data_IF_772490686594
#
_entry.id   IF_772490686594
#
_cell.length_a   1.000
_cell.length_b   1.000
_cell.length_c   1.000
_cell.angle_alpha   90.00
_cell.angle_beta   90.00
_cell.angle_gamma   90.00
#
_symmetry.space_group_name_H-M   'P 1'
#
loop_
_entity.id
_entity.type
_entity.pdbx_description
1 polymer ?
#
# COMPACT_ATOMS: atom_id res chain seq x y z
N UNK A 1 22.02 29.66 -3.52
CA UNK A 1 20.40 29.29 -2.97
C UNK A 1 21.03 28.35 -1.85
N UNK A 2 21.13 28.48 -0.81
CA UNK A 2 20.91 27.29 0.49
C UNK A 2 19.72 26.32 0.20
N UNK A 3 20.27 25.11 0.31
CA UNK A 3 19.19 23.94 0.29
C UNK A 3 19.03 24.31 1.64
N UNK A 4 17.24 24.25 2.03
CA UNK A 4 16.64 23.70 2.97
C UNK A 4 16.94 22.17 3.73
N UNK A 5 16.68 22.33 4.87
CA UNK A 5 16.91 20.84 4.94
C UNK A 5 15.60 19.97 5.06
N UNK A 6 15.65 18.54 4.80
CA UNK A 6 14.10 17.71 4.68
C UNK A 6 13.98 17.60 6.46
N UNK A 7 12.65 18.16 6.45
CA UNK A 7 11.99 18.03 7.83
C UNK A 7 11.43 16.52 7.82
N UNK A 8 11.78 15.26 8.42
CA UNK A 8 11.05 14.51 8.26
C UNK A 8 9.71 14.52 9.03
N UNK A 9 8.98 15.17 10.27
CA UNK A 9 8.03 15.43 10.42
C UNK A 9 6.97 16.11 9.51
N UNK A 10 7.05 16.52 8.34
CA UNK A 10 6.39 16.33 7.29
C UNK A 10 6.06 15.42 6.56
N UNK A 11 6.58 14.51 6.77
CA UNK A 11 5.99 13.24 6.34
C UNK A 11 4.94 13.02 6.90
N UNK A 12 4.65 13.10 8.24
CA UNK A 12 3.55 13.33 9.28
C UNK A 12 2.19 14.09 8.64
N UNK A 13 2.96 15.60 8.48
CA UNK A 13 2.35 16.49 8.37
C UNK A 13 1.38 16.24 6.58
N UNK A 14 1.88 15.98 5.79
CA UNK A 14 1.16 15.84 4.18
C UNK A 14 1.30 14.27 4.25
N UNK A 15 0.75 13.63 5.51
CA UNK A 15 0.48 11.90 5.82
C UNK A 15 -0.75 11.96 4.66
N UNK A 16 -2.09 12.50 4.50
CA UNK A 16 -2.87 12.92 3.78
C UNK A 16 -2.80 12.59 2.04
N UNK A 17 -1.44 13.54 1.86
CA UNK A 17 -1.72 13.89 0.16
C UNK A 17 -0.38 12.88 0.01
N UNK A 18 0.26 12.69 0.82
CA UNK A 18 1.43 10.83 0.25
C UNK A 18 0.19 9.96 -0.05
N UNK A 19 -0.23 9.86 0.65
CA UNK A 19 -1.39 8.51 0.72
C UNK A 19 -2.22 8.78 -0.38
N UNK A 20 -2.83 10.24 -1.01
CA UNK A 20 -3.33 10.29 -2.16
C UNK A 20 -2.47 10.42 -3.46
N UNK A 21 -1.70 10.52 -3.67
CA UNK A 21 -0.69 10.07 -4.46
C UNK A 21 -0.06 9.05 -4.95
N UNK A 22 -0.25 8.35 -3.80
CA UNK A 22 0.13 7.09 -3.94
C UNK A 22 -1.05 6.13 -3.94
N UNK A 23 -1.83 6.17 -4.01
CA UNK A 23 -3.57 5.82 -4.69
C UNK A 23 -3.73 6.38 -6.17
N UNK A 24 -3.29 7.04 -6.36
CA UNK A 24 -3.49 7.73 -7.49
C UNK A 24 -2.09 7.20 -8.80
N UNK A 25 -1.17 6.73 -8.36
CA UNK A 25 -0.02 6.07 -8.39
C UNK A 25 -0.44 4.51 -9.24
N UNK A 26 -1.65 4.05 -7.86
CA UNK A 26 -2.45 2.72 -7.96
C UNK A 26 -3.04 2.46 -9.34
N UNK A 27 -3.80 3.56 -9.68
CA UNK A 27 -4.65 3.80 -10.63
C UNK A 27 -4.12 4.10 -11.74
N UNK A 28 -2.42 5.15 -11.78
CA UNK A 28 -2.12 4.88 -13.51
C UNK A 28 -1.36 3.53 -13.38
N UNK A 29 -1.32 2.02 -12.64
CA UNK A 29 -0.42 1.19 -12.73
C UNK A 29 -1.22 0.50 -13.20
N UNK A 30 -2.86 0.49 -12.63
CA UNK A 30 -3.69 -0.46 -12.93
C UNK A 30 -4.60 -0.27 -14.24
N UNK A 31 -4.88 1.33 -14.71
CA UNK A 31 -5.59 1.56 -16.20
C UNK A 31 -4.51 0.86 -17.62
N UNK A 32 -4.78 0.44 -18.35
CA UNK A 32 -4.00 -0.82 -19.42
C UNK A 32 -3.26 0.31 -20.36
N UNK A 33 -2.24 -0.17 -20.76
CA UNK A 33 -1.21 0.54 -21.54
C UNK A 33 -0.24 -0.92 -21.91
N UNK A 34 -0.29 -0.88 -23.79
CA UNK A 34 0.61 -1.99 -24.39
C UNK A 34 2.03 -1.89 -23.86
N UNK A 35 2.16 -3.03 -23.95
CA UNK A 35 3.49 -3.25 -23.61
C UNK A 35 4.50 -2.92 -24.78
N UNK A 36 4.47 -2.78 -25.65
CA UNK A 36 5.23 -1.78 -26.87
C UNK A 36 5.13 -0.45 -26.72
N UNK A 37 4.02 0.10 -26.03
CA UNK A 37 4.39 1.66 -25.52
C UNK A 37 5.29 1.68 -24.69
N UNK A 38 5.76 3.12 -25.43
CA UNK A 38 7.40 3.34 -24.85
C UNK A 38 7.45 3.66 -23.04
N UNK A 39 6.24 3.86 -22.67
CA UNK A 39 5.53 4.37 -21.21
C UNK A 39 5.25 3.20 -20.02
N UNK A 40 5.38 1.92 -21.21
CA UNK A 40 5.10 0.55 -20.25
C UNK A 40 5.78 0.60 -19.17
N UNK A 41 6.83 1.17 -19.24
CA UNK A 41 7.96 0.56 -17.48
C UNK A 41 7.87 1.48 -16.70
N UNK A 42 7.39 3.02 -17.03
CA UNK A 42 7.07 3.57 -16.14
C UNK A 42 5.69 3.76 -15.73
N UNK A 43 4.80 3.16 -16.33
CA UNK A 43 3.36 3.09 -15.77
C UNK A 43 3.49 2.16 -14.77
N UNK A 44 4.35 0.98 -14.91
CA UNK A 44 4.44 0.13 -13.68
C UNK A 44 5.20 0.45 -12.80
N UNK A 45 6.01 1.41 -12.62
CA UNK A 45 6.34 2.66 -11.42
C UNK A 45 5.18 2.58 -10.66
N UNK A 46 4.33 2.68 -11.02
CA UNK A 46 2.76 2.99 -10.06
C UNK A 46 2.41 2.12 -8.87
N UNK A 47 3.02 0.93 -9.25
CA UNK A 47 2.95 0.17 -8.15
C UNK A 47 3.70 0.06 -6.58
N UNK A 48 4.88 1.32 -7.05
CA UNK A 48 5.46 1.80 -6.03
C UNK A 48 4.20 2.70 -4.63
N UNK A 49 2.90 2.94 -5.20
CA UNK A 49 1.86 3.70 -4.45
C UNK A 49 1.75 2.52 -3.12
N UNK A 50 1.70 1.02 -3.66
CA UNK A 50 1.25 -0.09 -2.39
C UNK A 50 2.32 0.20 -1.26
N UNK A 51 3.37 0.55 -2.13
CA UNK A 51 4.57 0.39 -0.90
C UNK A 51 4.55 1.35 -0.27
N UNK A 52 4.03 3.07 -0.84
CA UNK A 52 3.88 3.97 -0.07
C UNK A 52 3.05 3.96 1.28
N UNK A 53 1.92 3.32 0.50
CA UNK A 53 0.61 2.89 1.64
C UNK A 53 1.22 2.43 2.93
N UNK A 54 1.95 1.04 2.92
CA UNK A 54 2.44 0.25 3.55
C UNK A 54 4.17 0.73 4.73
N UNK A 55 4.65 1.67 3.94
CA UNK A 55 5.62 2.59 4.60
C UNK A 55 4.74 3.67 5.56
N UNK A 56 3.83 4.32 4.98
CA UNK A 56 2.95 5.06 5.50
C UNK A 56 1.90 4.67 6.90
N UNK A 57 1.64 3.79 6.49
CA UNK A 57 0.87 2.92 7.75
C UNK A 57 1.80 2.52 8.81
N UNK A 58 3.39 1.85 8.60
CA UNK A 58 3.84 1.79 9.25
C UNK A 58 4.42 3.15 10.44
N UNK A 59 4.90 3.96 9.81
CA UNK A 59 5.15 5.28 10.62
C UNK A 59 3.59 5.86 11.48
N UNK A 60 2.22 5.94 10.63
CA UNK A 60 1.35 6.16 11.71
C UNK A 60 0.83 5.05 12.78
N UNK A 61 1.13 3.31 12.75
CA UNK A 61 0.76 2.91 13.51
C UNK A 61 2.25 3.26 14.92
N UNK A 62 2.97 3.56 14.96
CA UNK A 62 4.23 3.90 15.57
C UNK A 62 3.58 4.80 16.44
N UNK A 63 3.28 5.86 16.04
CA UNK A 63 2.37 6.99 16.15
C UNK A 63 1.36 6.49 17.45
N UNK A 64 0.72 6.07 16.38
CA UNK A 64 -0.64 5.65 17.76
C UNK A 64 -0.64 4.79 18.51
N UNK A 65 0.88 3.47 18.24
CA UNK A 65 1.19 3.15 19.77
C UNK A 65 1.85 3.62 20.75
N UNK A 66 2.60 4.60 20.65
CA UNK A 66 3.32 5.44 21.28
C UNK A 66 2.55 6.46 22.39
N UNK A 67 1.34 6.53 21.70
CA UNK A 67 -0.05 7.18 22.51
C UNK A 67 -0.74 6.25 23.50
N UNK A 68 -0.82 5.45 22.58
CA UNK A 68 -1.55 4.38 24.34
C UNK A 68 -1.21 3.18 23.56
N UNK A 69 -0.56 2.25 24.14
CA UNK A 69 0.66 1.06 23.90
C UNK A 69 -0.74 -0.23 24.41
N UNK A 70 -2.02 0.02 23.51
CA UNK A 70 -3.00 -1.45 24.17
C UNK A 70 -3.22 -1.90 23.14
N UNK A 71 -2.67 -3.34 22.97
CA UNK A 71 -3.20 -4.56 22.10
C UNK A 71 -4.48 -4.28 21.58
N UNK A 72 -5.50 -4.49 22.53
CA UNK A 72 -7.05 -4.61 22.38
C UNK A 72 -7.68 -3.43 21.95
N UNK A 73 -7.25 -2.21 22.31
CA UNK A 73 -7.55 -0.59 21.58
C UNK A 73 -6.50 -0.93 20.18
N UNK A 74 -5.31 -0.90 20.20
CA UNK A 74 -5.12 -1.04 18.70
C UNK A 74 -5.20 -2.00 17.37
N UNK A 75 -5.76 -3.14 18.10
CA UNK A 75 -6.66 -3.89 17.10
C UNK A 75 -7.90 -3.32 16.57
N UNK A 76 -8.65 -3.12 17.69
CA UNK A 76 -10.47 -2.50 17.45
C UNK A 76 -10.08 -1.29 16.44
N UNK A 77 -9.40 -0.15 16.83
CA UNK A 77 -9.49 0.54 15.84
C UNK A 77 -9.03 0.34 14.49
N UNK A 78 -8.33 -1.21 14.32
CA UNK A 78 -7.39 -1.05 12.81
C UNK A 78 -8.76 -2.23 12.22
N UNK A 79 -9.45 -2.88 12.64
CA UNK A 79 -10.56 -3.87 12.40
C UNK A 79 -11.59 -2.85 11.87
N UNK A 80 -11.98 -1.89 13.17
CA UNK A 80 -13.30 -0.68 12.76
C UNK A 80 -12.94 0.20 11.65
N UNK A 81 -11.34 -0.03 10.96
CA UNK A 81 -11.09 1.26 9.95
C UNK A 81 -11.20 0.37 8.90
N UNK A 82 -10.75 -0.56 8.42
CA UNK A 82 -10.87 -1.50 7.55
C UNK A 82 -11.85 -2.39 7.41
N UNK A 83 -12.89 -3.17 8.15
CA UNK A 83 -13.35 -4.17 7.63
C UNK A 83 -14.70 -4.10 7.46
N UNK A 84 -15.59 -2.84 7.94
CA UNK A 84 -16.53 -2.62 7.06
C UNK A 84 -16.83 -2.36 5.59
N UNK A 85 -15.69 -1.40 4.95
CA UNK A 85 -15.71 -1.34 3.90
C UNK A 85 -15.34 -2.66 3.28
N UNK A 86 -14.03 -3.31 3.67
CA UNK A 86 -14.26 -4.81 3.07
C UNK A 86 -15.27 -5.49 3.08
N UNK A 87 -15.70 -5.32 3.79
CA UNK A 87 -17.48 -6.47 4.15
C UNK A 87 -18.30 -6.28 3.22
N UNK A 88 -18.63 -5.38 3.05
CA UNK A 88 -19.41 -4.71 1.44
C UNK A 88 -18.96 -5.12 0.74
N UNK A 89 -17.76 -4.35 0.28
CA UNK A 89 -17.25 -4.73 -1.23
C UNK A 89 -16.95 -6.31 -1.54
N UNK A 90 -16.33 -7.26 -0.30
CA UNK A 90 -16.38 -8.81 -0.56
C UNK A 90 -17.89 -9.12 -0.75
N UNK A 91 -18.68 -9.03 -0.51
CA UNK A 91 -19.99 -9.44 -0.24
C UNK A 91 -20.51 -8.96 -2.15
N UNK A 92 -20.82 -7.84 -2.03
CA UNK A 92 -21.10 -6.97 -3.49
C UNK A 92 -19.88 -8.41 -4.61
N UNK A 93 -18.99 -8.31 -4.18
CA UNK A 93 -18.38 -8.82 -5.18
C UNK A 93 -18.11 -10.03 -5.51
N UNK A 94 -18.10 -11.45 -4.29
CA UNK A 94 -18.32 -12.33 -4.14
C UNK A 94 -19.42 -13.38 -4.41
N UNK A 95 -20.59 -13.02 -3.32
CA UNK A 95 -22.22 -13.42 -3.30
C UNK A 95 -23.02 -13.25 -4.89
N UNK A 96 -22.48 -12.13 -6.04
CA UNK A 96 -23.28 -12.60 -7.19
C UNK A 96 -22.54 -13.20 -7.93
N UNK A 97 -21.13 -13.63 -7.71
CA UNK A 97 -20.61 -14.51 -8.86
C UNK A 97 -20.86 -16.16 -7.91
N UNK A 98 -21.28 -16.47 -6.80
CA UNK A 98 -21.71 -17.36 -5.81
C UNK A 98 -22.60 -18.53 -7.45
N UNK A 99 -22.28 -19.69 -7.26
CA UNK A 99 -23.43 -20.26 -8.22
C UNK A 99 -24.11 -21.40 -7.63
N UNK A 100 -24.11 -21.24 -5.82
CA UNK A 100 -23.99 -22.52 -4.90
C UNK A 100 -23.19 -23.79 -5.36
N UNK A 101 -23.76 -24.76 -4.40
CA UNK A 101 -22.93 -25.87 -4.45
C UNK A 101 -22.90 -26.91 -3.34
N UNK A 102 -22.26 -27.76 -2.75
CA UNK A 102 -21.80 -28.71 -1.80
C UNK A 102 -21.19 -27.39 -0.72
N UNK A 103 -21.09 -28.20 0.64
CA UNK A 103 -20.79 -27.81 1.65
C UNK A 103 -19.32 -27.14 1.39
N UNK A 104 -18.60 -27.15 1.05
CA UNK A 104 -17.08 -26.92 0.97
C UNK A 104 -16.97 -25.43 -0.35
N UNK A 105 -18.27 -25.17 -1.75
CA UNK A 105 -18.14 -23.67 -1.77
C UNK A 105 -19.10 -23.02 -0.99
N UNK A 106 -19.84 -23.47 0.03
CA UNK A 106 -20.19 -22.51 1.23
C UNK A 106 -18.85 -21.77 2.00
N UNK A 107 -18.29 -23.05 2.61
CA UNK A 107 -16.93 -22.31 3.38
C UNK A 107 -16.28 -21.56 2.68
N UNK A 108 -15.78 -21.90 1.38
CA UNK A 108 -15.13 -21.11 0.55
C UNK A 108 -15.75 -19.88 0.47
N UNK A 109 -16.84 -19.84 0.20
CA UNK A 109 -17.08 -18.42 -0.03
C UNK A 109 -17.47 -17.21 1.47
N UNK A 110 -17.91 -17.99 2.29
CA UNK A 110 -17.92 -17.46 3.75
C UNK A 110 -16.19 -16.89 4.14
N UNK A 111 -15.17 -17.71 3.45
CA UNK A 111 -14.02 -17.56 3.83
C UNK A 111 -13.24 -16.23 3.14
N UNK A 112 -13.62 -16.26 1.71
CA UNK A 112 -13.38 -15.12 0.94
C UNK A 112 -13.91 -14.12 1.20
N UNK A 113 -15.17 -13.80 1.82
CA UNK A 113 -16.05 -12.71 2.26
C UNK A 113 -14.97 -12.53 3.63
N UNK A 114 -14.84 -13.38 4.46
CA UNK A 114 -14.58 -12.58 5.87
C UNK A 114 -12.64 -12.34 5.43
N UNK A 115 -12.04 -13.40 5.07
CA UNK A 115 -10.45 -12.77 5.57
C UNK A 115 -10.05 -13.10 3.65
N UNK A 116 -10.87 -13.15 2.74
CA UNK A 116 -10.10 -13.53 1.24
C UNK A 116 -9.08 -14.88 1.15
N UNK A 117 -9.79 -15.73 1.70
CA UNK A 117 -9.07 -16.89 1.52
C UNK A 117 -7.74 -17.24 0.51
N UNK A 118 -8.78 -17.09 -0.82
CA UNK A 118 -7.83 -18.14 -1.54
C UNK A 118 -6.63 -16.76 -2.07
N UNK A 119 -6.49 -16.07 -1.01
CA UNK A 119 -4.98 -15.08 -1.43
C UNK A 119 -4.38 -15.45 -1.13
N UNK A 120 -4.61 -16.45 0.05
CA UNK A 120 -3.65 -17.42 0.94
C UNK A 120 -3.19 -18.64 0.81
N UNK A 121 -4.07 -19.31 -0.19
CA UNK A 121 -3.84 -20.84 -0.32
C UNK A 121 -3.73 -20.92 -2.03
N UNK A 122 -4.17 -19.83 -3.01
CA UNK A 122 -3.75 -19.90 -4.60
C UNK A 122 -3.05 -18.73 -5.60
N UNK A 123 -2.34 -17.51 -4.25
CA UNK A 123 -1.78 -16.35 -5.20
C UNK A 123 -3.14 -15.97 -5.99
N UNK A 124 -4.29 -15.91 -5.50
CA UNK A 124 -5.77 -15.04 -6.06
C UNK A 124 -5.19 -13.47 -5.13
N UNK A 125 -5.06 -12.72 -6.59
CA UNK A 125 -4.40 -11.49 -6.38
C UNK A 125 -5.86 -10.26 -5.78
N UNK A 126 -7.41 -11.25 -5.99
CA UNK A 126 -8.11 -10.19 -6.02
C UNK A 126 -8.18 -9.69 -4.53
N UNK A 127 -7.92 -8.35 -4.02
CA UNK A 127 -8.26 -7.32 -3.21
C UNK A 127 -7.11 -7.93 -2.34
N UNK A 128 -5.87 -8.33 -2.87
CA UNK A 128 -4.86 -9.16 -1.67
C UNK A 128 -4.39 -8.14 -0.90
N UNK A 129 -4.33 -6.88 -0.93
CA UNK A 129 -4.03 -5.82 0.04
C UNK A 129 -4.53 -5.97 1.11
N UNK A 130 -5.77 -6.28 1.42
CA UNK A 130 -6.58 -6.55 2.54
C UNK A 130 -6.19 -7.72 3.50
N UNK A 131 -6.05 -8.90 3.19
CA UNK A 131 -5.81 -9.44 4.15
C UNK A 131 -4.10 -9.49 4.14
N UNK A 132 -3.29 -8.82 3.43
CA UNK A 132 -2.15 -8.52 4.15
C UNK A 132 -1.89 -7.84 4.41
N UNK A 133 -2.28 -6.52 4.85
CA UNK A 133 -2.65 -5.52 5.89
C UNK A 133 -2.85 -5.92 7.03
N UNK A 134 -4.07 -6.79 6.92
CA UNK A 134 -4.28 -7.22 8.39
C UNK A 134 -3.36 -8.29 9.00
N UNK A 135 -2.21 -9.29 8.18
CA UNK A 135 -1.64 -9.90 8.37
C UNK A 135 -0.50 -9.05 9.39
N UNK A 136 -0.08 -8.17 8.40
CA UNK A 136 0.84 -7.27 8.91
C UNK A 136 0.30 -6.35 10.35
N UNK A 137 -0.68 -6.05 10.53
CA UNK A 137 -0.99 -5.51 11.74
C UNK A 137 -1.37 -6.49 12.72
N UNK A 138 -1.60 -8.08 12.40
CA UNK A 138 -1.23 -9.17 13.94
C UNK A 138 0.13 -9.16 14.44
N UNK A 139 0.76 -8.68 13.51
CA UNK A 139 2.33 -8.37 13.77
C UNK A 139 2.84 -7.38 14.41
N UNK A 140 1.84 -5.96 13.94
CA UNK A 140 2.92 -5.21 14.22
C UNK A 140 3.00 -4.36 15.74
N UNK A 141 2.18 -4.97 16.84
CA UNK A 141 2.65 -4.41 18.08
C UNK A 141 2.72 -5.62 18.40
N UNK A 142 3.87 -6.48 18.80
CA UNK A 142 5.01 -6.98 19.34
C UNK A 142 6.13 -6.69 18.31
N UNK A 143 6.05 -6.40 17.31
CA UNK A 143 7.07 -5.41 16.87
C UNK A 143 7.89 -4.40 17.30
N UNK A 144 6.56 -3.51 17.65
CA UNK A 144 6.99 -2.07 18.07
C UNK A 144 7.19 -2.50 19.63
N UNK A 145 6.86 -3.02 20.46
CA UNK A 145 7.39 -3.34 21.71
C UNK A 145 8.65 -3.79 21.93
N UNK A 146 9.17 -5.35 20.81
CA UNK A 146 10.18 -5.44 20.70
C UNK A 146 11.77 -4.32 20.42
N UNK A 147 11.27 -3.27 19.40
CA UNK A 147 12.26 -2.76 19.36
C UNK A 147 12.22 -1.03 19.86
N UNK A 148 11.00 -1.47 20.81
CA UNK A 148 11.39 -0.24 21.92
C UNK A 148 12.21 -0.97 23.34
N UNK A 149 12.07 -1.90 23.40
CA UNK A 149 12.70 -2.71 24.33
C UNK A 149 14.21 -2.92 24.01
N UNK A 150 14.83 -3.41 22.43
CA UNK A 150 15.67 -3.72 22.29
C UNK A 150 16.20 -2.76 20.60
N UNK A 151 16.55 -1.82 21.15
CA UNK A 151 16.83 -1.32 19.23
C UNK A 151 17.40 -2.17 18.32
N UNK A 152 17.86 -3.22 18.36
CA UNK A 152 19.14 -3.96 17.70
C UNK A 152 17.90 -4.39 16.66
N UNK A 153 16.98 -4.75 17.16
CA UNK A 153 15.90 -5.61 16.46
C UNK A 153 15.37 -4.79 14.97
N UNK A 154 15.81 -3.22 15.06
CA UNK A 154 15.32 -2.54 14.05
C UNK A 154 16.47 -3.08 12.84
N UNK A 155 17.02 -4.13 12.94
CA UNK A 155 17.36 -4.40 11.26
C UNK A 155 16.84 -5.73 11.00
N UNK A 156 15.37 -6.52 11.98
CA UNK A 156 14.97 -7.33 11.21
C UNK A 156 14.25 -6.86 9.71
N UNK A 157 14.50 -6.07 9.30
CA UNK A 157 13.93 -5.52 8.00
C UNK A 157 15.04 -6.48 6.84
N UNK A 158 16.25 -6.40 7.46
CA UNK A 158 17.41 -7.16 6.27
C UNK A 158 17.32 -8.10 6.26
N UNK A 159 16.78 -9.10 7.79
CA UNK A 159 16.42 -10.49 8.09
C UNK A 159 15.58 -11.19 7.14
N UNK A 160 13.71 -9.82 6.69
CA UNK A 160 13.20 -9.80 6.02
C UNK A 160 13.31 -10.18 4.55
N UNK A 161 14.50 -9.31 4.05
CA UNK A 161 14.78 -8.93 2.58
C UNK A 161 15.33 -10.52 2.55
N UNK A 162 15.99 -11.08 3.26
CA UNK A 162 17.19 -12.46 3.06
C UNK A 162 16.27 -13.53 2.98
N UNK A 163 14.81 -13.49 4.09
CA UNK A 163 13.78 -14.27 4.22
C UNK A 163 13.18 -14.18 2.01
N UNK A 164 12.49 -13.17 1.55
CA UNK A 164 12.94 -12.98 0.15
C UNK A 164 13.29 -13.74 -0.63
N UNK A 165 14.99 -14.02 -0.55
CA UNK A 165 15.77 -14.08 -0.80
C UNK A 165 16.00 -15.55 -0.81
N UNK A 166 15.32 -16.38 -0.04
CA UNK A 166 15.29 -17.30 0.35
C UNK A 166 14.10 -18.03 0.13
N UNK A 167 13.15 -17.72 -0.07
CA UNK A 167 11.44 -17.96 -0.65
C UNK A 167 11.77 -18.03 -2.14
N UNK A 168 12.68 -17.01 -2.97
CA UNK A 168 13.12 -17.43 -4.44
C UNK A 168 13.83 -18.45 -4.86
N UNK A 169 14.61 -18.97 -4.04
CA UNK A 169 16.12 -19.82 -4.59
C UNK A 169 16.16 -21.09 -4.15
N UNK A 170 15.63 -21.48 -2.80
CA UNK A 170 15.33 -22.34 -2.17
C UNK A 170 14.13 -23.50 -2.00
N UNK A 171 14.24 -24.66 -3.13
CA UNK A 171 13.37 -24.92 -3.81
C UNK A 171 12.25 -25.27 -2.75
N UNK A 172 12.25 -26.27 -1.68
CA UNK A 172 11.12 -26.11 -0.80
C UNK A 172 10.47 -25.34 -0.30
N UNK A 173 11.33 -24.28 -0.18
CA UNK A 173 10.88 -23.08 0.77
C UNK A 173 9.63 -22.05 -0.81
N UNK A 174 10.48 -22.19 -2.06
CA UNK A 174 9.75 -21.93 -2.48
C UNK A 174 8.14 -22.28 -3.43
N UNK A 175 8.12 -23.63 -3.39
CA UNK A 175 7.18 -24.69 -3.26
C UNK A 175 6.08 -24.46 -2.28
N UNK A 176 6.43 -23.82 -0.84
CA UNK A 176 5.46 -24.04 0.21
C UNK A 176 4.64 -23.26 0.35
N UNK A 177 5.57 -21.41 -0.06
CA UNK A 177 5.53 -19.85 0.01
C UNK A 177 5.73 -19.08 -1.06
N UNK A 178 6.47 -19.38 -2.29
CA UNK A 178 6.62 -18.64 -3.18
C UNK A 178 5.57 -18.13 -3.99
N UNK A 179 4.46 -18.70 -3.76
CA UNK A 179 2.93 -18.24 -4.73
C UNK A 179 2.54 -16.66 -3.87
N UNK A 180 2.97 -16.75 -2.59
CA UNK A 180 2.93 -14.99 -1.74
C UNK A 180 4.41 -14.61 -1.67
N UNK A 181 4.28 -14.38 -3.14
CA UNK A 181 6.13 -13.56 -2.93
C UNK A 181 5.26 -12.09 -2.87
N UNK A 182 4.26 -11.62 -3.66
CA UNK A 182 3.51 -10.34 -3.55
C UNK A 182 3.74 -9.85 -2.13
N UNK A 183 3.44 -10.62 -0.95
CA UNK A 183 3.28 -10.37 0.01
C UNK A 183 4.42 -10.10 0.93
N UNK A 184 5.42 -10.96 0.83
CA UNK A 184 6.85 -11.11 1.39
C UNK A 184 7.74 -10.02 0.89
N UNK A 185 7.94 -9.54 -0.62
CA UNK A 185 8.23 -8.54 -0.93
C UNK A 185 7.99 -7.24 -0.52
N UNK A 186 7.33 -6.63 0.26
CA UNK A 186 6.24 -5.80 1.02
C UNK A 186 6.40 -5.81 2.42
N UNK A 187 6.66 -6.77 3.22
CA UNK A 187 6.99 -6.81 4.75
C UNK A 187 7.44 -5.92 4.78
N UNK A 188 9.27 -5.86 4.36
CA UNK A 188 10.26 -4.97 4.77
C UNK A 188 10.04 -3.96 4.47
N UNK A 189 9.28 -2.93 3.60
CA UNK A 189 8.46 -1.91 3.52
C UNK A 189 8.17 -0.92 4.54
N UNK A 190 7.05 -2.23 5.10
CA UNK A 190 6.20 -1.83 6.42
C UNK A 190 7.05 -1.90 7.46
N UNK A 191 7.79 -2.47 7.96
CA UNK A 191 8.76 -2.52 9.00
C UNK A 191 9.57 -1.60 8.96
N UNK A 192 10.36 -1.14 8.22
CA UNK A 192 10.73 0.15 7.93
C UNK A 192 10.28 0.81 8.08
N UNK A 193 9.23 1.22 7.42
CA UNK A 193 8.00 2.42 7.60
C UNK A 193 8.02 2.02 9.89
N UNK A 194 7.52 1.67 10.65
CA UNK A 194 7.62 1.45 11.77
C UNK A 194 8.76 1.93 12.36
N UNK A 195 9.93 1.60 11.54
CA UNK A 195 11.58 2.04 12.57
C UNK A 195 11.44 3.50 11.99
N UNK A 196 11.27 4.52 10.80
CA UNK A 196 11.89 5.72 10.68
C UNK A 196 10.14 6.15 11.54
N UNK A 197 8.94 6.00 12.24
CA UNK A 197 8.01 6.34 12.99
C UNK A 197 8.75 7.40 14.43
N UNK A 198 9.62 6.92 14.80
CA UNK A 198 10.65 7.45 16.02
C UNK A 198 11.21 8.76 15.40
N UNK A 199 11.77 8.25 14.60
CA UNK A 199 12.84 9.64 13.55
C UNK A 199 11.33 10.66 13.18
N UNK A 200 10.40 11.04 12.42
CA UNK A 200 9.16 11.38 12.11
C UNK A 200 8.82 11.84 13.66
N UNK A 201 9.01 11.02 14.53
CA UNK A 201 8.04 11.80 16.00
C UNK A 201 9.08 12.83 16.50
N UNK A 202 10.01 12.78 16.62
CA UNK A 202 11.07 13.41 16.81
C UNK A 202 11.44 14.40 16.10
N UNK A 203 10.83 14.95 15.07
CA UNK A 203 11.20 15.89 14.01
C UNK A 203 12.76 16.26 13.65
N UNK A 204 13.23 14.82 13.28
CA UNK A 204 14.36 14.64 12.56
C UNK A 204 14.21 15.46 11.55
N UNK A 205 15.84 16.03 11.12
CA UNK A 205 15.98 17.03 10.06
C UNK A 205 17.10 16.22 9.34
N UNK A 206 17.13 15.79 7.75
CA UNK A 206 18.22 15.85 7.29
C UNK A 206 18.89 17.01 6.14
N UNK A 207 19.84 17.31 6.36
CA UNK A 207 20.86 18.30 5.70
C UNK A 207 20.57 18.30 4.31
N UNK A 208 20.97 19.38 3.62
CA UNK A 208 20.94 19.87 2.46
C UNK A 208 21.60 18.90 1.68
N UNK A 209 23.01 18.42 1.97
CA UNK A 209 23.50 17.94 1.43
C UNK A 209 23.29 16.57 1.22
N UNK A 210 22.40 15.67 1.88
CA UNK A 210 21.83 14.61 1.91
C UNK A 210 20.11 15.01 0.75
N UNK A 211 19.99 15.98 0.21
CA UNK A 211 18.97 16.08 -0.36
C UNK A 211 19.73 15.61 -2.14
N UNK A 212 20.74 15.86 -2.81
CA UNK A 212 21.49 15.40 -3.94
C UNK A 212 21.20 13.51 -3.69
N UNK A 213 22.27 12.82 -2.85
CA UNK A 213 21.90 11.94 -2.48
C UNK A 213 20.41 11.24 -2.69
N UNK A 214 19.62 11.92 -1.87
CA UNK A 214 17.95 10.87 -2.26
C UNK A 214 17.32 11.47 -3.76
N UNK A 215 18.18 12.88 -4.46
CA UNK A 215 17.84 12.35 -5.70
C UNK A 215 18.13 11.34 -6.60
N UNK A 216 20.12 11.56 -6.60
CA UNK A 216 20.60 10.48 -7.15
C UNK A 216 19.87 9.27 -6.84
N UNK A 217 19.43 8.49 -5.86
CA UNK A 217 19.37 7.25 -5.47
C UNK A 217 17.87 7.41 -6.18
N UNK A 218 16.92 8.15 -6.03
CA UNK A 218 15.46 8.15 -6.64
C UNK A 218 15.45 8.10 -8.08
N UNK A 219 16.59 8.69 -8.87
CA UNK A 219 16.68 8.45 -10.36
C UNK A 219 17.70 7.02 -10.25
N UNK A 220 18.46 6.77 -9.91
CA UNK A 220 18.90 5.40 -9.95
C UNK A 220 17.89 4.18 -9.86
N UNK A 221 17.27 4.07 -8.84
CA UNK A 221 16.13 3.38 -8.38
C UNK A 221 15.06 3.22 -9.48
N UNK A 222 14.35 4.80 -10.20
CA UNK A 222 13.94 4.72 -10.90
C UNK A 222 14.03 4.00 -12.07
N UNK A 223 15.20 4.47 -12.76
CA UNK A 223 15.71 4.39 -14.10
C UNK A 223 15.91 2.57 -13.87
N UNK A 224 16.36 2.06 -13.42
CA UNK A 224 17.13 0.43 -12.76
C UNK A 224 15.56 -0.20 -12.98
N UNK A 225 14.40 0.11 -12.27
CA UNK A 225 12.95 -0.54 -12.47
C UNK A 225 12.32 -0.02 -13.53
N UNK A 226 12.47 0.82 -14.15
CA UNK A 226 12.03 1.35 -15.71
C UNK A 226 12.60 0.37 -16.66
N UNK A 227 13.78 0.34 -16.70
CA UNK A 227 14.28 -0.72 -17.40
C UNK A 227 14.24 -1.70 -17.66
N UNK A 228 14.19 -2.48 -16.23
CA UNK A 228 14.02 -3.94 -16.08
C UNK A 228 12.23 -4.19 -16.08
N UNK A 229 11.48 -3.28 -16.24
CA UNK A 229 10.01 -3.68 -16.61
C UNK A 229 9.93 -3.57 -17.81
N UNK A 230 10.69 -2.51 -18.73
CA UNK A 230 10.61 -1.94 -20.15
C UNK A 230 11.59 -3.39 -21.03
N UNK A 231 12.69 -3.57 -21.02
CA UNK A 231 13.11 -4.15 -21.81
C UNK A 231 13.74 -5.71 -21.02
N UNK A 232 13.55 -5.77 -19.72
CA UNK A 232 13.68 -7.18 -19.07
C UNK A 232 13.12 -8.09 -18.50
N UNK A 233 11.91 -7.17 -19.00
CA UNK A 233 10.90 -8.43 -18.06
C UNK A 233 10.21 -9.57 -18.21
N UNK A 234 10.02 -10.17 -17.06
CA UNK A 234 10.21 -11.74 -16.69
C UNK A 234 11.69 -11.90 -16.66
N UNK A 235 12.78 -11.46 -16.77
CA UNK A 235 14.03 -12.08 -17.04
C UNK A 235 14.50 -12.23 -15.69
N UNK A 236 14.42 -11.48 -14.74
CA UNK A 236 14.49 -11.64 -13.18
C UNK A 236 13.18 -11.98 -12.54
N UNK A 237 13.50 -12.54 -11.61
CA UNK A 237 12.30 -13.15 -10.45
C UNK A 237 11.83 -11.58 -9.67
N UNK A 238 10.52 -11.27 -9.43
CA UNK A 238 9.62 -10.16 -9.31
C UNK A 238 10.12 -9.54 -8.13
N UNK A 239 10.53 -10.13 -6.84
CA UNK A 239 11.30 -10.38 -5.96
C UNK A 239 12.52 -9.09 -6.51
N UNK A 240 13.45 -9.15 -7.29
CA UNK A 240 14.26 -8.32 -7.26
C UNK A 240 14.23 -7.06 -7.61
N UNK A 241 13.21 -7.00 -8.69
CA UNK A 241 12.28 -5.92 -9.11
C UNK A 241 12.25 -4.92 -7.79
N UNK A 242 11.15 -5.53 -6.93
CA UNK A 242 10.50 -4.86 -5.78
C UNK A 242 11.21 -4.60 -4.75
N UNK A 243 12.29 -5.45 -4.62
CA UNK A 243 13.41 -4.95 -4.05
C UNK A 243 13.96 -3.48 -4.29
N UNK A 244 14.03 -3.12 -5.31
CA UNK A 244 14.58 -1.61 -5.81
C UNK A 244 13.20 -0.60 -5.78
N UNK A 245 12.00 -1.20 -5.08
CA UNK A 245 11.01 0.05 -4.92
C UNK A 245 10.77 0.05 -3.31
N UNK A 246 11.58 -0.59 -2.46
CA UNK A 246 11.93 0.21 -1.02
C UNK A 246 12.78 1.05 -1.20
N UNK A 247 14.05 1.36 -1.73
CA UNK A 247 14.71 3.05 -1.37
C UNK A 247 13.71 4.01 -2.39
N UNK A 248 13.11 3.58 -3.74
CA UNK A 248 12.41 4.24 -4.18
C UNK A 248 10.86 4.84 -3.83
N UNK A 249 10.43 3.99 -2.91
CA UNK A 249 9.47 4.70 -2.06
C UNK A 249 9.73 5.46 -1.59
N UNK A 250 10.93 5.30 -0.20
CA UNK A 250 11.38 6.24 0.58
C UNK A 250 12.05 7.48 0.13
N UNK A 251 12.76 7.37 -1.27
CA UNK A 251 13.23 8.68 -2.39
C UNK A 251 11.61 9.39 -2.30
N UNK A 252 10.40 8.80 -2.79
CA UNK A 252 9.60 9.12 -3.26
C UNK A 252 8.85 9.98 -2.96
N UNK A 253 8.48 9.55 -1.48
CA UNK A 253 7.89 10.33 -0.24
C UNK A 253 8.51 11.50 0.06
N UNK A 254 9.97 11.30 0.49
CA UNK A 254 10.75 12.80 0.94
C UNK A 254 10.45 13.62 -0.35
N UNK A 255 10.94 13.08 -1.48
CA UNK A 255 10.20 14.32 -2.70
C UNK A 255 9.22 14.88 -2.38
N UNK A 256 8.07 14.11 -2.69
CA UNK A 256 6.73 14.41 -2.77
C UNK A 256 6.42 15.37 -1.30
N UNK A 257 6.67 15.18 -0.50
CA UNK A 257 6.80 15.73 1.01
C UNK A 257 7.36 17.17 0.64
N UNK A 258 8.62 17.54 0.16
CA UNK A 258 9.35 18.35 0.06
C UNK A 258 8.36 19.34 -1.38
N UNK A 259 7.73 18.72 -2.75
CA UNK A 259 6.65 19.64 -3.58
C UNK A 259 5.85 19.86 -2.42
N UNK A 260 4.79 19.33 -1.84
CA UNK A 260 3.58 19.24 -0.97
C UNK A 260 3.91 20.73 -0.30
N UNK A 261 4.95 20.94 0.11
CA UNK A 261 5.69 22.28 1.30
C UNK A 261 5.54 23.11 0.45
N UNK A 262 5.62 22.96 -0.81
CA UNK A 262 5.53 24.51 -1.48
C UNK A 262 4.01 24.38 -2.73
N UNK A 263 3.70 23.19 -2.99
CA UNK A 263 2.38 23.77 -3.66
C UNK A 263 1.48 24.40 -2.88
N UNK A 264 0.18 25.17 -3.29
CA UNK A 264 -0.51 25.49 -3.29
C UNK A 264 -1.77 25.02 -2.91
N UNK A 265 -2.60 25.72 -1.45
CA UNK A 265 -3.36 24.84 -0.26
C UNK A 265 -4.62 23.76 -1.31
N UNK A 266 -5.49 24.39 -2.29
CA UNK A 266 -6.29 23.89 -3.49
C UNK A 266 -5.64 22.50 -3.71
N UNK A 267 -4.45 22.32 -4.27
CA UNK A 267 -3.79 21.45 -4.98
C UNK A 267 -3.50 20.17 -3.74
N UNK A 268 -2.64 20.91 -2.80
CA UNK A 268 -3.37 19.62 -1.55
C UNK A 268 -3.96 19.57 -1.05
N UNK A 269 -5.35 20.24 -0.88
CA UNK A 269 -6.68 19.74 -0.40
C UNK A 269 -7.23 18.53 -1.60
N UNK A 270 -6.79 18.91 -3.21
CA UNK A 270 -7.17 17.64 -4.09
C UNK A 270 -6.60 16.21 -3.36
N UNK A 271 -5.33 15.96 -3.47
CA UNK A 271 -4.67 15.03 -2.69
C UNK A 271 -5.24 14.45 -1.63
N UNK A 272 -5.13 15.41 -0.54
CA UNK A 272 -5.93 15.19 0.64
C UNK A 272 -7.18 14.65 0.64
N UNK A 273 -8.14 14.64 -0.01
CA UNK A 273 -9.57 14.23 -0.41
C UNK A 273 -9.04 12.51 -1.01
N UNK A 274 -7.99 12.15 -1.92
CA UNK A 274 -8.10 11.09 -2.62
C UNK A 274 -7.51 10.26 -1.42
N UNK A 275 -6.35 10.95 -0.56
CA UNK A 275 -5.95 10.19 0.67
C UNK A 275 -6.80 9.60 1.72
N UNK A 276 -7.64 10.88 1.98
CA UNK A 276 -8.70 10.06 3.41
C UNK A 276 -9.42 8.81 2.67
N UNK A 277 -9.92 8.68 0.92
CA UNK A 277 -10.68 7.92 0.45
C UNK A 277 -9.83 6.90 0.31
N UNK A 278 -8.58 6.62 0.09
CA UNK A 278 -7.72 5.49 -0.66
C UNK A 278 -8.01 4.03 0.07
N UNK A 279 -8.51 3.49 1.06
CA UNK A 279 -9.24 2.05 1.06
C UNK A 279 -9.92 2.19 -0.02
N UNK A 280 -11.37 2.87 -0.04
CA UNK A 280 -12.46 2.48 -0.45
C UNK A 280 -11.92 3.18 -2.57
N UNK A 281 -11.17 3.54 -3.07
CA UNK A 281 -10.42 3.63 -3.50
C UNK A 281 -10.09 2.62 -4.06
N UNK A 282 -8.92 2.19 -3.55
CA UNK A 282 -8.54 1.01 -3.76
C UNK A 282 -9.37 -0.45 -3.93
N UNK A 283 -10.54 -0.31 -3.11
CA UNK A 283 -11.68 -1.84 -3.22
C UNK A 283 -12.20 -1.58 -4.37
N UNK A 284 -12.27 -0.15 -4.68
CA UNK A 284 -13.59 0.14 -6.10
C UNK A 284 -13.13 0.20 -7.04
N UNK A 285 -11.71 0.50 -7.47
CA UNK A 285 -11.37 1.35 -9.16
C UNK A 285 -10.89 -0.08 -10.13
N UNK A 286 -10.60 -1.45 -9.31
CA UNK A 286 -10.38 -2.14 -11.01
C UNK A 286 -12.14 -2.51 -10.90
N UNK A 287 -12.22 -3.27 -10.16
CA UNK A 287 -13.54 -4.23 -10.04
C UNK A 287 -14.92 -3.51 -10.60
N UNK A 288 -15.29 -2.44 -9.90
CA UNK A 288 -16.12 -1.79 -9.89
C UNK A 288 -16.06 -0.64 -11.38
N UNK A 289 -14.91 -0.36 -11.13
CA UNK A 289 -14.99 0.75 -12.02
C UNK A 289 -13.98 0.75 -13.50
N UNK A 290 -12.59 0.35 -13.22
CA UNK A 290 -12.08 -0.34 -14.69
C UNK A 290 -12.53 -1.01 -15.40
N UNK A 291 -12.78 -2.22 -15.03
CA UNK A 291 -13.47 -3.43 -15.33
C UNK A 291 -14.55 -3.10 -16.11
N UNK A 292 -15.31 -2.13 -15.89
CA UNK A 292 -16.50 -1.35 -16.93
C UNK A 292 -15.71 -0.38 -18.27
N UNK A 293 -14.50 0.35 -17.94
CA UNK A 293 -14.19 1.18 -18.91
C UNK A 293 -13.54 0.54 -20.00
N UNK A 294 -12.95 -0.04 -19.30
CA UNK A 294 -11.35 -0.64 -20.56
C UNK A 294 -11.83 -1.02 -21.77
N UNK A 295 -13.31 -1.84 -21.65
CA UNK A 295 -13.81 -2.62 -23.11
C UNK A 295 -14.34 -1.52 -23.95
N UNK A 296 -14.52 -0.15 -23.67
CA UNK A 296 -14.16 0.92 -24.19
C UNK A 296 -13.26 1.53 -25.28
N UNK A 297 -11.99 1.08 -24.59
CA UNK A 297 -10.98 1.30 -25.63
C UNK A 297 -10.26 3.11 -25.34
N UNK A 298 -10.74 3.65 -24.96
CA UNK A 298 -10.76 5.18 -24.60
C UNK A 298 -9.06 5.59 -24.38
N UNK A 299 -8.08 5.12 -24.77
CA UNK A 299 -6.95 5.27 -24.35
C UNK A 299 -6.33 5.58 -22.75
N UNK A 300 -5.22 5.50 -22.49
CA UNK A 300 -4.81 5.47 -21.32
C UNK A 300 -5.44 6.78 -20.60
N UNK A 301 -5.34 7.88 -21.06
CA UNK A 301 -5.46 9.19 -20.22
C UNK A 301 -6.80 9.32 -20.13
N UNK A 302 -7.61 9.16 -21.18
CA UNK A 302 -9.20 9.30 -20.84
C UNK A 302 -9.75 8.35 -19.50
N UNK A 303 -9.05 6.61 -20.30
CA UNK A 303 -9.51 5.84 -19.12
C UNK A 303 -8.92 6.01 -17.54
N UNK A 304 -7.56 6.85 -17.17
CA UNK A 304 -7.52 6.95 -15.77
C UNK A 304 -8.15 8.67 -15.43
N UNK A 305 -8.67 9.42 -15.96
CA UNK A 305 -8.98 10.43 -15.65
C UNK A 305 -10.99 10.38 -15.37
N UNK A 306 -11.43 9.13 -16.44
CA UNK A 306 -12.72 8.85 -16.28
C UNK A 306 -12.84 7.90 -14.63
N UNK A 307 -11.50 7.01 -14.60
CA UNK A 307 -11.72 6.23 -13.62
C UNK A 307 -11.50 6.79 -11.92
N UNK A 308 -11.06 8.02 -11.92
CA UNK A 308 -10.82 9.00 -11.09
C UNK A 308 -12.39 9.55 -10.41
N UNK A 309 -12.92 10.38 -11.74
CA UNK A 309 -14.18 10.87 -11.47
C UNK A 309 -15.14 9.97 -11.26
N UNK A 310 -15.15 8.36 -11.44
CA UNK A 310 -16.29 7.76 -10.63
C UNK A 310 -16.15 7.13 -9.46
N UNK A 311 -14.77 6.84 -9.59
CA UNK A 311 -14.24 5.72 -7.98
C UNK A 311 -14.25 6.85 -7.08
N UNK A 312 -14.14 8.35 -6.67
CA UNK A 312 -14.12 9.26 -5.79
C UNK A 312 -15.69 8.85 -5.27
N UNK A 313 -16.82 9.92 -5.82
CA UNK A 313 -17.69 9.36 -5.65
C UNK A 313 -18.71 8.50 -5.13
N UNK A 314 -18.95 7.23 -5.85
CA UNK A 314 -18.70 5.91 -5.09
C UNK A 314 -17.70 5.55 -4.41
N UNK A 315 -16.63 5.93 -3.53
CA UNK A 315 -15.61 5.43 -2.59
C UNK A 315 -15.91 7.08 -1.30
N UNK A 316 -16.80 7.99 -1.70
CA UNK A 316 -17.12 8.77 -0.64
C UNK A 316 -18.35 7.60 0.12
N UNK A 317 -19.19 7.46 -0.74
CA UNK A 317 -20.56 6.78 -0.28
C UNK A 317 -20.30 5.58 0.44
N UNK A 318 -19.22 4.57 0.20
CA UNK A 318 -18.83 3.51 0.90
C UNK A 318 -18.29 3.98 1.84
N UNK A 319 -17.50 4.83 2.14
CA UNK A 319 -16.85 5.56 3.03
C UNK A 319 -17.84 6.20 4.14
N UNK A 320 -18.76 6.75 3.80
CA UNK A 320 -20.15 7.15 4.59
C UNK A 320 -21.04 6.23 5.37
N UNK A 321 -20.76 4.80 4.60
CA UNK A 321 -21.49 3.63 5.06
C UNK A 321 -20.74 2.77 6.28
N UNK A 322 -19.26 2.76 5.86
CA UNK A 322 -18.51 1.96 6.13
C UNK A 322 -18.03 3.00 7.96
N UNK A 323 -18.30 4.44 7.71
CA UNK A 323 -18.26 4.78 9.19
C UNK A 323 -18.80 4.98 9.96
N UNK A 324 -20.56 4.78 9.53
CA UNK A 324 -21.86 4.85 10.16
C UNK A 324 -21.88 3.30 11.01
N UNK A 325 -21.06 2.00 10.02
CA UNK A 325 -21.50 0.75 10.71
C UNK A 325 -20.08 1.21 12.02
N UNK A 326 -18.95 1.57 11.39
CA UNK A 326 -18.05 1.36 12.57
C UNK A 326 -18.43 2.01 13.57
N UNK A 327 -19.28 3.18 13.54
CA UNK A 327 -19.69 4.13 15.05
C UNK A 327 -20.62 3.55 15.71
N UNK A 328 -21.57 2.32 15.08
CA UNK A 328 -22.46 1.28 15.78
C UNK A 328 -21.41 0.26 16.52
N UNK A 329 -20.91 -0.73 15.75
CA UNK A 329 -19.86 -1.79 16.50
C UNK A 329 -19.15 -1.08 17.46
N UNK A 330 -18.62 0.10 17.53
CA UNK A 330 -17.61 1.19 18.54
C UNK A 330 -18.63 1.01 19.60
N UNK A 331 -20.12 1.41 19.50
CA UNK A 331 -20.69 1.26 21.42
C UNK A 331 -20.57 -0.16 21.42
N UNK A 332 -21.11 -1.03 20.39
CA UNK A 332 -21.28 -2.25 21.17
C UNK A 332 -20.03 -3.14 21.83
N UNK A 333 -18.61 -2.37 21.30
CA UNK A 333 -17.54 -2.92 21.61
C UNK A 333 -16.91 -2.98 23.18
N UNK A 334 -17.85 -1.20 23.72
CA UNK A 334 -17.56 -0.63 24.98
C UNK A 334 -17.71 -1.39 26.27
#
# INVERSE_FOLDING_TARGET
MKIKDIELANISRYRGELMGAAMLFIILFHVALPRENAFFGLRRMGNVGVDMFLFLSGIGLWFSWMKNPSTKHFFIRRYLRIYPAWLIIACLYYIPRFRGGDLEAWINLISEITINWNFWRYDELTFWYIPATMMLYLFAPAYMELIKRHPIYKWLPVVMIMWCILVQYVTPIHQAVGHLEIFWSRVPIFFIGINMGEMVRQKQTLDGASIWMIWLMFLMTLLASIFLEQEKHGMFPLFLERMLYIPLTITSILLLNRIFRRTPEWFNRSFMLVGALSLECYLIHIHFVLHYIEPHHLGYWPTFILCIAITLPLSWILSKIAEWISKELSQIIK
#
